data_IF_788501124641
#
_entry.id   IF_788501124641
#
_cell.length_a   1.000
_cell.length_b   1.000
_cell.length_c   1.000
_cell.angle_alpha   90.00
_cell.angle_beta   90.00
_cell.angle_gamma   90.00
#
_symmetry.space_group_name_H-M   'P 1'
#
loop_
_entity.id
_entity.type
_entity.pdbx_description
1 polymer ?
#
# COMPACT_ATOMS: atom_id res chain seq x y z
N UNK A 1 -24.08 6.00 -17.46
CA UNK A 1 -23.19 4.93 -17.59
C UNK A 1 -21.75 5.03 -17.79
N UNK A 2 -21.53 6.26 -18.86
CA UNK A 2 -20.27 6.19 -19.61
C UNK A 2 -19.14 6.78 -18.42
N UNK A 3 -19.56 8.05 -17.88
CA UNK A 3 -18.74 8.97 -16.63
C UNK A 3 -18.24 7.96 -15.73
N UNK A 4 -19.05 7.48 -14.83
CA UNK A 4 -18.69 6.50 -13.73
C UNK A 4 -17.85 4.94 -14.48
N UNK A 5 -18.23 4.54 -15.19
CA UNK A 5 -17.20 3.77 -15.99
C UNK A 5 -16.04 3.89 -16.17
N UNK A 6 -16.06 5.11 -17.01
CA UNK A 6 -14.46 6.07 -16.87
C UNK A 6 -13.81 6.38 -15.87
N UNK A 7 -14.41 6.86 -14.98
CA UNK A 7 -14.14 7.68 -13.51
C UNK A 7 -13.24 5.88 -13.05
N UNK A 8 -14.11 5.03 -12.63
CA UNK A 8 -13.66 4.04 -12.26
C UNK A 8 -12.46 3.48 -13.12
N UNK A 9 -12.69 3.11 -13.98
CA UNK A 9 -11.36 2.33 -15.02
C UNK A 9 -9.98 3.31 -14.83
N UNK A 10 -10.12 4.73 -14.96
CA UNK A 10 -8.90 5.36 -14.84
C UNK A 10 -8.61 5.04 -13.31
N UNK A 11 -9.44 5.53 -12.27
CA UNK A 11 -9.01 5.00 -10.55
C UNK A 11 -8.48 3.51 -10.39
N UNK A 12 -8.77 2.81 -11.17
CA UNK A 12 -8.30 1.18 -11.33
C UNK A 12 -6.90 1.28 -11.83
N UNK A 13 -6.49 1.61 -13.39
CA UNK A 13 -5.68 2.03 -14.16
C UNK A 13 -4.38 2.88 -13.20
N UNK A 14 -4.23 3.93 -12.50
CA UNK A 14 -3.58 4.95 -11.61
C UNK A 14 -3.69 4.19 -10.78
N UNK A 15 -4.30 4.12 -9.73
CA UNK A 15 -4.10 3.65 -8.34
C UNK A 15 -4.16 2.76 -7.52
N UNK A 16 -4.34 1.62 -9.04
CA UNK A 16 -4.56 -0.20 -7.96
C UNK A 16 -3.68 -0.86 -8.92
N UNK A 17 -3.65 -0.99 -10.15
CA UNK A 17 -3.15 -2.42 -11.15
C UNK A 17 -1.72 -2.22 -11.30
N UNK A 18 -1.61 -1.08 -12.12
CA UNK A 18 -0.19 -0.61 -12.58
C UNK A 18 0.68 -0.45 -11.46
N UNK A 19 2.12 -0.77 -11.48
CA UNK A 19 3.22 0.01 -10.60
C UNK A 19 3.49 0.68 -11.29
N UNK A 20 3.99 2.07 -10.21
CA UNK A 20 5.42 3.27 -10.55
C UNK A 20 6.45 2.50 -11.45
N UNK A 21 7.19 3.28 -12.59
CA UNK A 21 7.93 2.75 -13.21
C UNK A 21 9.39 3.21 -12.15
N UNK A 22 9.08 4.01 -11.01
CA UNK A 22 10.30 4.93 -10.40
C UNK A 22 10.85 3.29 -9.22
N UNK A 23 9.67 2.56 -8.70
CA UNK A 23 10.26 1.89 -8.06
C UNK A 23 9.47 0.75 -8.04
N UNK A 24 8.77 0.45 -9.32
CA UNK A 24 7.80 -1.18 -9.28
C UNK A 24 6.85 -1.39 -8.33
N UNK A 25 6.49 -0.69 -7.75
CA UNK A 25 5.82 -1.15 -6.42
C UNK A 25 4.20 -0.34 -6.92
N UNK A 26 3.35 -1.60 -6.55
CA UNK A 26 1.92 -0.99 -6.17
C UNK A 26 1.44 -0.19 -4.89
N UNK A 27 0.07 0.84 -5.23
CA UNK A 27 0.37 1.65 -3.73
C UNK A 27 -0.02 0.70 -2.95
N UNK A 28 -0.92 -0.40 -2.92
CA UNK A 28 -0.81 -1.21 -1.48
C UNK A 28 0.72 -1.39 -1.05
N UNK A 29 1.57 -2.32 -1.59
CA UNK A 29 2.81 -2.59 -1.41
C UNK A 29 3.62 -1.36 -0.55
N UNK A 30 3.32 -0.14 -1.26
CA UNK A 30 4.42 0.84 -0.82
C UNK A 30 3.60 1.51 0.78
N UNK A 31 2.40 1.71 1.11
CA UNK A 31 1.92 1.75 2.19
C UNK A 31 2.14 0.63 3.22
N UNK A 32 2.51 -0.44 2.94
CA UNK A 32 2.78 -1.73 3.35
C UNK A 32 4.20 -1.60 4.24
N UNK A 33 5.02 -1.01 3.31
CA UNK A 33 6.49 -0.79 3.34
C UNK A 33 6.81 0.64 4.56
N UNK A 34 5.62 1.83 3.97
CA UNK A 34 5.85 2.44 4.58
C UNK A 34 5.74 2.43 5.88
N UNK A 35 4.20 1.95 6.59
CA UNK A 35 4.30 1.95 7.74
C UNK A 35 5.05 0.63 8.56
N UNK A 36 5.50 -0.94 7.97
CA UNK A 36 6.42 -1.00 8.77
C UNK A 36 7.85 -0.35 8.92
N UNK A 37 8.07 0.77 8.23
CA UNK A 37 9.76 1.09 8.11
C UNK A 37 9.50 2.22 9.39
N UNK A 38 8.40 3.32 8.93
CA UNK A 38 8.11 4.47 9.97
C UNK A 38 7.01 4.69 11.16
N UNK A 39 6.45 3.70 10.88
CA UNK A 39 5.55 3.75 11.84
C UNK A 39 6.15 2.36 13.17
N UNK A 40 6.16 1.26 13.01
CA UNK A 40 6.73 0.45 13.11
C UNK A 40 8.17 0.15 13.71
N UNK A 41 8.64 0.79 12.82
CA UNK A 41 10.68 0.77 13.18
C UNK A 41 11.00 -0.76 13.05
N UNK A 42 10.11 -1.32 12.03
CA UNK A 42 10.55 -3.17 11.91
C UNK A 42 11.73 -2.99 10.96
N UNK A 43 13.11 -3.06 11.60
CA UNK A 43 14.38 -3.46 10.33
C UNK A 43 14.41 -5.30 10.58
N UNK A 44 15.10 -5.44 9.75
CA UNK A 44 15.96 -7.07 9.32
C UNK A 44 16.50 -7.70 10.94
N UNK A 45 17.09 -6.76 11.88
CA UNK A 45 17.25 -6.90 12.80
C UNK A 45 16.33 -6.88 14.15
N UNK A 46 15.02 -6.84 13.91
CA UNK A 46 14.06 -6.60 15.28
C UNK A 46 13.09 -8.08 15.31
N UNK A 47 13.12 -7.82 16.22
CA UNK A 47 12.33 -9.23 16.27
C UNK A 47 10.89 -9.42 15.62
N UNK A 48 9.95 -10.42 14.77
CA UNK A 48 9.19 -10.61 14.08
C UNK A 48 7.56 -10.14 15.27
N UNK A 49 6.82 -9.32 14.73
CA UNK A 49 5.42 -8.82 14.90
C UNK A 49 5.23 -9.40 14.34
N UNK A 50 3.32 -10.05 14.78
CA UNK A 50 2.28 -10.79 13.96
C UNK A 50 1.73 -10.10 13.12
N UNK A 51 1.74 -10.49 11.97
CA UNK A 51 1.24 -9.77 10.38
C UNK A 51 -0.67 -9.21 10.78
N UNK A 52 -0.89 -9.59 12.04
CA UNK A 52 -2.00 -8.80 12.30
C UNK A 52 -2.17 -7.21 13.04
N UNK A 53 -1.08 -6.56 13.55
CA UNK A 53 -0.60 -5.32 13.82
C UNK A 53 -0.02 -4.99 12.78
N UNK A 54 0.27 -5.17 11.76
CA UNK A 54 1.17 -4.46 10.27
C UNK A 54 -0.21 -4.22 9.80
N UNK A 55 -0.66 -5.26 9.53
CA UNK A 55 -2.22 -4.86 8.57
C UNK A 55 -3.35 -4.13 9.55
N UNK A 56 -3.26 -4.49 10.72
CA UNK A 56 -4.29 -3.06 11.57
C UNK A 56 -3.75 -1.60 11.25
N UNK A 57 -2.40 -1.45 11.67
CA UNK A 57 -1.37 -0.62 11.37
C UNK A 57 -1.39 0.46 9.92
N UNK A 58 -1.59 -0.38 9.03
CA UNK A 58 -1.59 -0.20 7.92
C UNK A 58 -3.07 0.30 7.22
N UNK A 59 -3.93 -0.47 7.47
CA UNK A 59 -5.27 -0.21 7.17
C UNK A 59 -5.71 0.98 7.71
N UNK A 60 -5.74 0.90 9.40
CA UNK A 60 -5.74 2.19 10.02
C UNK A 60 -5.29 4.16 9.68
N UNK A 61 -4.01 3.49 9.36
CA UNK A 61 -3.50 5.46 8.75
C UNK A 61 -3.31 5.12 7.14
N UNK A 62 -3.38 4.66 6.34
CA UNK A 62 -3.35 4.78 4.87
C UNK A 62 -4.27 3.41 4.07
#
# INVERSE_FOLDING_TARGET
MSKSFLDYSMSVIISRALPDARDGLKPSQRRLLYAMHHDLSLSASKAHLKCARIVGETMGKY
#
